data_IF_290812188179
#
_entry.id   IF_290812188179
#
_cell.length_a   1.000
_cell.length_b   1.000
_cell.length_c   1.000
_cell.angle_alpha   90.00
_cell.angle_beta   90.00
_cell.angle_gamma   90.00
#
_symmetry.space_group_name_H-M   'P 1'
#
loop_
_entity.id
_entity.type
_entity.pdbx_description
1 polymer ?
#
# COMPACT_ATOMS: atom_id res chain seq x y z
N UNK A 1 7.61 -5.66 21.43
CA UNK A 1 7.59 -4.50 20.72
C UNK A 1 8.37 -4.84 19.31
N UNK A 2 7.61 -3.97 17.85
CA UNK A 2 8.03 -3.71 17.16
C UNK A 2 8.17 -4.98 16.28
N UNK A 3 6.99 -5.58 15.45
CA UNK A 3 7.08 -6.44 14.88
C UNK A 3 6.66 -6.09 13.01
N UNK A 4 7.29 -4.76 12.86
CA UNK A 4 7.02 -3.55 11.83
C UNK A 4 8.14 -4.24 10.67
N UNK A 5 7.28 -4.17 9.22
CA UNK A 5 7.46 -3.40 8.15
C UNK A 5 8.45 -3.75 6.90
N UNK A 6 9.45 -4.53 7.74
CA UNK A 6 10.49 -5.29 7.30
C UNK A 6 10.24 -5.27 5.62
N UNK A 7 9.03 -6.36 5.31
CA UNK A 7 8.40 -6.99 3.96
C UNK A 7 7.87 -6.37 3.28
N UNK A 8 7.24 -4.78 4.15
CA UNK A 8 6.34 -4.73 3.15
C UNK A 8 6.87 -3.27 2.84
N UNK A 9 7.62 -2.78 3.23
CA UNK A 9 8.35 -1.33 2.72
C UNK A 9 9.04 -1.67 1.35
N UNK A 10 9.42 -2.59 0.98
CA UNK A 10 10.23 -2.57 -0.46
C UNK A 10 9.07 -2.61 -1.35
N UNK A 11 8.27 -3.94 -1.37
CA UNK A 11 7.19 -3.73 -2.11
C UNK A 11 6.19 -2.42 -2.35
N UNK A 12 5.83 -1.65 -1.14
CA UNK A 12 5.25 -0.50 -1.67
C UNK A 12 6.21 0.71 -1.83
N UNK A 13 7.25 1.08 -1.69
CA UNK A 13 8.24 1.85 -1.84
C UNK A 13 8.54 1.84 -3.66
N UNK A 14 8.65 -0.06 -4.51
CA UNK A 14 8.50 -0.13 -5.64
C UNK A 14 7.45 0.07 -6.12
N UNK A 15 6.38 -0.64 -5.95
CA UNK A 15 5.06 -0.28 -6.46
C UNK A 15 4.90 1.34 -6.86
N UNK A 16 5.73 2.31 -6.38
CA UNK A 16 5.11 3.52 -6.17
C UNK A 16 6.17 4.61 -6.63
N UNK A 17 7.53 4.29 -6.98
CA UNK A 17 8.39 5.36 -7.74
C UNK A 17 8.26 5.10 -9.22
N UNK A 18 8.34 6.62 -9.67
CA UNK A 18 8.19 6.62 -11.40
C UNK A 18 8.85 5.66 -11.97
N UNK A 19 10.40 5.44 -11.93
CA UNK A 19 11.22 4.24 -11.73
C UNK A 19 11.46 3.65 -10.43
N UNK A 20 11.70 2.64 -10.38
CA UNK A 20 12.74 2.37 -9.56
C UNK A 20 13.79 0.73 -9.85
N UNK A 21 14.65 0.86 -10.27
CA UNK A 21 15.47 0.22 -10.18
C UNK A 21 16.73 -0.45 -9.12
N UNK A 22 16.66 -1.81 -9.01
CA UNK A 22 17.46 -2.02 -7.63
C UNK A 22 17.96 -3.41 -8.33
N UNK A 23 19.75 -3.49 -8.05
CA UNK A 23 20.19 -4.62 -7.46
C UNK A 23 20.93 -4.76 -6.37
N UNK A 24 20.71 -5.78 -5.83
CA UNK A 24 20.81 -6.29 -4.25
C UNK A 24 22.02 -7.59 -4.90
N UNK A 25 23.04 -7.76 -4.26
CA UNK A 25 24.24 -8.48 -4.85
C UNK A 25 24.09 -8.90 -3.13
N UNK A 26 23.81 -10.77 -3.00
CA UNK A 26 23.92 -11.25 -1.79
C UNK A 26 24.40 -12.76 -2.14
N UNK A 27 25.52 -13.20 -1.56
CA UNK A 27 26.08 -14.36 -2.06
C UNK A 27 26.76 -14.69 -3.29
N UNK A 28 27.00 -13.40 -4.04
CA UNK A 28 27.52 -13.75 -5.44
C UNK A 28 26.18 -13.80 -6.27
N UNK A 29 24.82 -13.61 -5.75
CA UNK A 29 23.98 -13.67 -6.75
C UNK A 29 23.57 -11.85 -6.88
N UNK A 30 23.23 -11.68 -7.86
CA UNK A 30 22.76 -10.54 -8.61
C UNK A 30 21.41 -10.68 -8.62
N UNK A 31 20.42 -10.37 -7.62
CA UNK A 31 19.16 -9.51 -7.74
C UNK A 31 18.59 -8.52 -8.37
N UNK A 32 17.70 -8.51 -9.17
CA UNK A 32 17.34 -7.30 -10.29
C UNK A 32 16.02 -7.04 -10.14
N UNK A 33 15.37 -5.91 -9.69
CA UNK A 33 13.71 -5.54 -9.40
C UNK A 33 13.59 -4.25 -10.49
N UNK A 34 12.63 -3.98 -11.56
CA UNK A 34 12.32 -2.84 -12.07
C UNK A 34 10.97 -2.51 -12.13
N UNK A 35 10.70 -1.21 -11.84
CA UNK A 35 8.86 -1.01 -11.10
C UNK A 35 9.22 0.69 -11.93
N UNK A 36 7.99 0.42 -12.91
CA UNK A 36 7.50 1.85 -12.57
C UNK A 36 5.93 2.02 -12.06
N UNK A 37 5.67 3.14 -12.43
CA UNK A 37 4.32 3.68 -11.87
C UNK A 37 3.12 3.44 -12.35
N UNK A 38 2.64 2.26 -11.76
CA UNK A 38 1.82 1.26 -12.15
C UNK A 38 0.73 1.18 -11.07
N UNK A 39 0.64 1.94 -9.69
CA UNK A 39 -0.28 2.47 -9.11
C UNK A 39 -0.81 3.11 -9.48
N UNK A 40 -0.69 4.11 -10.54
CA UNK A 40 -1.79 5.67 -10.50
C UNK A 40 -2.49 5.36 -11.41
N UNK A 41 -2.07 3.94 -12.56
CA UNK A 41 -2.99 3.38 -13.44
C UNK A 41 -4.36 3.16 -13.06
N UNK A 42 -4.35 2.69 -11.75
CA UNK A 42 -5.45 2.03 -11.02
C UNK A 42 -5.97 2.95 -10.00
N UNK A 43 -4.82 3.55 -9.58
CA UNK A 43 -5.30 4.70 -8.36
C UNK A 43 -6.99 5.40 -8.66
N UNK A 44 -6.73 5.98 -9.37
CA UNK A 44 -7.90 7.24 -9.34
C UNK A 44 -9.05 6.21 -9.45
N UNK A 45 -9.35 5.16 -10.72
CA UNK A 45 -10.75 4.21 -10.75
C UNK A 45 -10.90 3.50 -9.66
N UNK A 46 -9.71 3.24 -8.90
CA UNK A 46 -10.46 2.07 -7.57
C UNK A 46 -11.14 2.87 -6.37
N UNK A 47 -10.00 4.36 -5.96
CA UNK A 47 -10.71 5.32 -5.12
C UNK A 47 -11.92 5.95 -6.11
N UNK A 48 -12.54 6.24 -6.94
CA UNK A 48 -13.70 6.86 -7.45
C UNK A 48 -14.80 5.68 -7.12
N UNK A 49 -14.30 4.35 -7.22
CA UNK A 49 -15.84 3.37 -7.20
C UNK A 49 -16.00 3.44 -5.66
N UNK A 50 -14.68 3.80 -4.85
CA UNK A 50 -15.55 3.66 -3.13
C UNK A 50 -15.66 4.82 -2.91
N UNK A 51 -15.08 5.79 -3.10
CA UNK A 51 -15.59 7.52 -2.79
C UNK A 51 -16.12 7.77 -4.19
N UNK A 52 -17.39 8.76 -3.96
CA UNK A 52 -17.66 8.69 -5.70
C UNK A 52 -16.85 10.01 -6.32
N UNK A 53 -15.86 10.49 -5.40
CA UNK A 53 -15.50 11.90 -6.28
C UNK A 53 -14.10 12.06 -6.08
N UNK A 54 -13.08 13.22 -7.09
CA UNK A 54 -11.91 13.49 -6.92
C UNK A 54 -11.08 12.23 -7.49
N UNK A 55 -9.87 13.20 -8.47
CA UNK A 55 -9.12 12.23 -8.88
C UNK A 55 -7.61 11.84 -7.97
N UNK A 56 -7.38 10.73 -7.60
CA UNK A 56 -6.21 10.77 -6.74
C UNK A 56 -4.76 10.43 -7.32
N UNK A 57 -3.82 11.07 -6.85
CA UNK A 57 -2.52 10.81 -7.41
C UNK A 57 -1.67 10.55 -6.50
N UNK A 58 -0.67 9.33 -6.46
CA UNK A 58 0.35 9.49 -5.71
C UNK A 58 1.73 9.81 -6.10
N UNK A 59 2.10 10.41 -5.74
CA UNK A 59 4.03 10.72 -6.11
C UNK A 59 5.07 11.04 -5.34
N UNK A 60 5.97 10.35 -6.26
CA UNK A 60 6.99 9.52 -5.01
C UNK A 60 7.84 10.91 -4.81
N UNK A 61 8.49 11.37 -3.91
CA UNK A 61 9.02 12.40 -3.39
C UNK A 61 10.90 12.10 -3.49
N UNK A 62 11.59 12.25 -4.40
CA UNK A 62 13.00 11.80 -3.75
C UNK A 62 13.39 12.88 -3.03
N UNK A 63 14.02 12.86 -1.94
CA UNK A 63 15.47 13.79 -1.26
C UNK A 63 16.39 14.08 -2.04
N UNK A 64 17.27 13.38 -3.06
CA UNK A 64 17.49 13.59 -3.95
C UNK A 64 17.54 13.91 -5.25
N UNK A 65 17.57 14.87 -5.89
CA UNK A 65 17.64 15.56 -7.68
C UNK A 65 18.31 14.88 -8.09
N UNK A 66 18.09 13.79 -8.91
CA UNK A 66 19.15 12.76 -9.87
C UNK A 66 18.14 12.85 -11.37
N UNK A 67 19.20 13.77 -12.13
CA UNK A 67 18.94 13.83 -13.82
C UNK A 67 18.30 12.57 -14.42
N UNK A 68 19.92 11.82 -14.19
CA UNK A 68 20.02 10.56 -14.89
C UNK A 68 20.50 9.18 -13.84
N UNK A 69 19.51 8.52 -14.07
CA UNK A 69 19.20 6.83 -13.16
C UNK A 69 20.42 5.99 -13.62
N UNK A 70 21.72 6.55 -13.61
CA UNK A 70 22.70 4.90 -13.99
C UNK A 70 23.49 5.31 -12.76
N UNK A 71 24.39 3.97 -12.86
CA UNK A 71 25.24 3.83 -11.98
C UNK A 71 26.76 4.58 -11.04
N UNK A 72 27.06 5.11 -12.37
CA UNK A 72 28.12 5.87 -11.99
C UNK A 72 27.79 7.58 -11.77
N UNK A 73 26.77 7.99 -12.74
CA UNK A 73 26.00 9.26 -12.06
C UNK A 73 25.68 9.61 -10.51
N UNK A 74 24.43 7.85 -10.07
CA UNK A 74 24.04 7.82 -8.65
C UNK A 74 24.91 8.04 -7.73
N UNK A 75 26.13 7.28 -8.31
CA UNK A 75 27.69 7.35 -7.19
C UNK A 75 28.09 8.31 -7.01
N UNK A 76 28.37 8.91 -7.77
CA UNK A 76 28.98 10.58 -7.91
C UNK A 76 28.41 11.38 -6.89
N UNK A 77 26.77 12.01 -7.02
CA UNK A 77 25.82 12.54 -6.64
C UNK A 77 26.10 12.03 -5.35
N UNK A 78 26.22 11.26 -4.66
CA UNK A 78 25.76 10.59 -3.51
C UNK A 78 27.41 10.28 -2.60
N UNK A 79 28.35 10.43 -3.11
CA UNK A 79 30.02 10.41 -2.67
C UNK A 79 29.85 12.13 -2.01
N UNK A 80 29.63 12.98 -2.95
CA UNK A 80 29.28 14.17 -3.35
C UNK A 80 28.50 14.64 -2.00
N UNK A 81 27.67 14.09 -1.81
CA UNK A 81 26.32 14.85 -0.45
C UNK A 81 27.05 14.41 0.69
N UNK A 82 27.47 13.02 0.80
CA UNK A 82 27.99 12.56 2.08
C UNK A 82 29.57 12.90 2.22
N UNK A 83 30.06 13.64 1.84
CA UNK A 83 31.52 14.61 1.72
C UNK A 83 30.91 15.87 2.10
N UNK A 84 29.65 16.58 1.61
CA UNK A 84 29.71 17.97 1.79
C UNK A 84 28.77 17.69 3.45
N UNK A 85 27.88 16.65 3.67
CA UNK A 85 27.12 16.86 4.86
C UNK A 85 27.74 16.08 6.32
N UNK A 86 29.06 15.64 5.90
CA UNK A 86 29.71 14.49 6.82
C UNK A 86 29.41 15.21 8.30
N UNK A 87 29.72 16.34 8.60
CA UNK A 87 29.65 16.69 9.74
C UNK A 87 28.49 16.81 10.67
N UNK A 88 27.34 16.98 9.85
CA UNK A 88 25.92 17.17 10.06
C UNK A 88 25.37 15.79 10.23
N UNK A 89 25.61 14.96 9.06
CA UNK A 89 25.76 13.25 9.55
C UNK A 89 25.85 12.61 10.63
N UNK A 90 27.45 13.02 11.30
CA UNK A 90 28.16 12.68 12.38
C UNK A 90 26.98 13.18 13.66
N UNK A 91 26.96 14.88 13.38
CA UNK A 91 25.81 15.02 14.83
C UNK A 91 24.78 14.37 14.70
N UNK A 92 24.02 14.06 13.62
CA UNK A 92 22.67 13.43 13.97
C UNK A 92 22.38 11.79 14.01
N UNK A 93 24.17 11.68 14.18
CA UNK A 93 24.27 10.24 14.11
C UNK A 93 23.35 9.05 13.10
N UNK A 94 22.93 9.50 11.87
CA UNK A 94 22.34 9.04 10.69
C UNK A 94 22.74 9.12 9.26
N UNK A 95 22.37 8.69 8.51
CA UNK A 95 22.89 9.20 6.63
C UNK A 95 21.29 9.47 6.35
N UNK A 96 21.88 11.29 6.06
CA UNK A 96 20.30 12.09 5.49
C UNK A 96 20.12 12.20 4.09
N UNK A 97 20.90 11.49 3.44
CA UNK A 97 20.59 11.28 1.51
C UNK A 97 20.20 10.46 1.27
N UNK A 98 19.42 9.72 0.61
CA UNK A 98 19.25 8.47 0.16
C UNK A 98 17.55 7.79 0.01
N UNK A 99 17.75 6.85 -0.64
CA UNK A 99 16.38 6.46 -0.90
C UNK A 99 15.33 6.39 0.50
N UNK A 100 15.94 6.11 1.79
CA UNK A 100 15.51 5.70 3.24
C UNK A 100 15.16 6.99 3.86
N UNK A 101 15.37 8.34 2.45
CA UNK A 101 14.17 9.62 3.25
C UNK A 101 13.70 10.17 2.32
N UNK A 102 13.23 9.40 1.51
CA UNK A 102 12.33 9.69 0.04
C UNK A 102 10.86 9.67 0.95
N UNK A 103 10.25 10.15 0.25
CA UNK A 103 8.72 10.04 0.82
C UNK A 103 7.50 10.06 -0.81
N UNK A 104 6.63 10.08 0.28
CA UNK A 104 4.97 9.00 -0.86
C UNK A 104 3.78 10.50 -0.55
N UNK A 105 3.83 11.09 -1.18
CA UNK A 105 2.49 12.18 -1.14
C UNK A 105 1.34 11.75 -1.86
N UNK A 106 -0.07 11.75 -0.91
CA UNK A 106 -0.93 11.53 -2.20
C UNK A 106 -1.69 13.22 -2.28
N UNK A 107 -1.76 13.26 -3.44
CA UNK A 107 -2.48 14.21 -4.36
C UNK A 107 -4.21 14.09 -4.46
N UNK A 108 -5.15 14.49 -4.21
CA UNK A 108 -6.60 14.80 -4.77
C UNK A 108 -6.92 15.97 -5.17
N UNK A 109 -7.06 15.88 -6.52
CA UNK A 109 -7.53 17.22 -7.54
C UNK A 109 -6.72 17.86 -7.01
N UNK A 110 -4.97 17.45 -6.97
CA UNK A 110 -3.77 18.77 -7.22
C UNK A 110 -3.86 19.69 -5.78
N UNK A 111 -4.41 18.48 -4.57
CA UNK A 111 -4.02 18.91 -3.37
C UNK A 111 -3.80 18.21 -2.30
N UNK A 112 -2.55 18.59 -1.41
CA UNK A 112 -2.02 17.70 -0.80
C UNK A 112 -2.71 16.75 0.28
N UNK A 113 -3.54 15.14 0.16
CA UNK A 113 -4.01 15.03 1.02
C UNK A 113 -3.94 15.28 2.62
N UNK A 114 -2.72 15.12 2.75
CA UNK A 114 -2.30 15.07 4.22
C UNK A 114 -2.63 16.19 5.19
N UNK A 115 -2.89 17.11 4.11
CA UNK A 115 -3.06 18.58 4.10
C UNK A 115 -4.90 19.64 4.70
N UNK A 116 -5.17 18.66 3.59
CA UNK A 116 -6.70 19.01 2.53
C UNK A 116 -7.56 17.95 3.09
N UNK A 117 -7.45 16.48 3.08
CA UNK A 117 -8.57 15.96 2.99
C UNK A 117 -8.87 15.54 4.16
N UNK A 118 -10.00 15.17 4.44
CA UNK A 118 -10.73 14.75 5.87
C UNK A 118 -10.27 13.41 6.00
N UNK A 119 -9.72 12.77 7.37
CA UNK A 119 -9.69 11.39 7.76
C UNK A 119 -10.49 10.42 7.45
N UNK A 120 -11.38 10.77 6.53
CA UNK A 120 -12.41 9.41 5.80
C UNK A 120 -11.65 9.61 4.46
N UNK A 121 -11.52 10.33 3.99
CA UNK A 121 -10.85 10.79 2.63
C UNK A 121 -9.04 9.98 2.66
N UNK A 122 -7.93 10.29 3.50
CA UNK A 122 -7.14 9.70 3.78
C UNK A 122 -7.46 8.05 4.06
N UNK A 123 -7.96 7.55 4.69
CA UNK A 123 -8.28 5.84 5.06
C UNK A 123 -8.21 5.84 3.66
N UNK A 124 -9.73 5.98 2.99
CA UNK A 124 -9.89 5.41 1.55
C UNK A 124 -8.96 5.41 0.62
N UNK A 125 -7.93 6.53 0.67
CA UNK A 125 -6.83 6.32 -0.53
C UNK A 125 -5.42 5.32 0.30
N UNK A 126 -5.52 5.40 1.65
CA UNK A 126 -4.61 4.12 2.02
C UNK A 126 -5.00 3.00 1.30
N UNK A 127 -6.82 2.53 1.91
CA UNK A 127 -7.14 1.10 0.96
C UNK A 127 -7.30 1.18 -0.55
N UNK A 128 -7.48 2.19 -1.30
CA UNK A 128 -7.39 2.08 -2.78
C UNK A 128 -5.96 2.17 -3.55
N UNK A 129 -5.02 2.59 -2.31
CA UNK A 129 -3.65 2.59 -2.84
C UNK A 129 -3.18 0.52 -2.50
N UNK A 130 -4.17 -0.01 -1.73
CA UNK A 130 -3.36 -0.88 -1.00
C UNK A 130 -4.39 -2.00 -2.30
N UNK A 131 -5.38 -1.77 -2.73
CA UNK A 131 -6.12 -2.37 -3.47
C UNK A 131 -5.24 -2.72 -5.23
N UNK A 132 -4.79 -1.32 -5.25
CA UNK A 132 -3.78 -1.08 -6.46
C UNK A 132 -2.93 -1.69 -6.39
N UNK A 133 -2.26 -2.12 -5.45
CA UNK A 133 -0.98 -3.09 -5.21
C UNK A 133 -1.46 -4.76 -5.60
N UNK A 134 -2.68 -5.01 -5.74
CA UNK A 134 -3.13 -6.40 -5.60
C UNK A 134 -2.71 -6.51 -6.98
N UNK A 135 -3.74 -5.62 -7.89
CA UNK A 135 -3.42 -5.40 -9.36
C UNK A 135 -1.82 -5.77 -9.77
N UNK A 136 -1.07 -4.87 -8.99
CA UNK A 136 0.55 -5.24 -9.99
C UNK A 136 0.51 -6.52 -9.15
N UNK A 137 0.29 -6.66 -8.55
CA UNK A 137 0.87 -8.57 -7.80
C UNK A 137 0.51 -9.25 -9.08
N UNK A 138 -0.97 -9.51 -9.54
CA UNK A 138 -1.32 -9.69 -10.22
C UNK A 138 -0.71 -9.95 -11.86
N UNK A 139 -0.41 -8.82 -12.31
CA UNK A 139 -0.03 -8.56 -13.56
C UNK A 139 1.37 -8.91 -13.71
N UNK A 140 2.09 -8.49 -12.87
CA UNK A 140 3.37 -9.15 -12.40
C UNK A 140 3.72 -10.64 -12.50
N UNK A 141 3.19 -10.68 -11.29
CA UNK A 141 3.10 -12.61 -10.93
C UNK A 141 2.14 -13.56 -11.56
N UNK A 142 1.66 -12.95 -12.10
CA UNK A 142 0.26 -13.95 -12.71
C UNK A 142 -0.32 -14.93 -11.80
N UNK A 143 -0.35 -14.36 -9.96
CA UNK A 143 -0.83 -15.17 -9.18
C UNK A 143 -2.13 -14.54 -8.81
N UNK A 144 -3.25 -14.67 -8.16
CA UNK A 144 -4.31 -14.12 -7.26
C UNK A 144 -3.21 -13.98 -5.44
N UNK A 145 -3.54 -12.90 -5.11
CA UNK A 145 -3.12 -12.99 -3.66
C UNK A 145 -3.70 -13.00 -2.61
N UNK A 146 -3.91 -14.13 -1.65
CA UNK A 146 -4.90 -13.68 -0.35
C UNK A 146 -4.67 -12.96 0.10
N UNK A 147 -5.75 -12.08 0.31
CA UNK A 147 -6.13 -11.04 0.82
C UNK A 147 -6.79 -10.28 2.51
N UNK A 148 -5.72 -10.34 3.32
CA UNK A 148 -6.23 -9.81 4.47
C UNK A 148 -6.66 -8.97 4.93
N UNK A 149 -7.35 -8.67 5.57
CA UNK A 149 -8.20 -7.06 6.01
C UNK A 149 -8.47 -7.26 7.39
N UNK A 150 -7.27 -6.60 8.31
CA UNK A 150 -7.40 -6.33 9.28
C UNK A 150 -8.67 -5.32 10.11
N UNK A 151 -9.40 -5.48 10.58
CA UNK A 151 -10.52 -4.24 11.28
C UNK A 151 -10.76 -3.21 10.17
N UNK A 152 -10.28 -2.86 9.05
CA UNK A 152 -10.60 -1.75 8.03
C UNK A 152 -12.25 -1.05 8.34
N UNK A 153 -12.83 -1.78 8.93
CA UNK A 153 -14.21 -1.40 7.95
C UNK A 153 -15.06 -1.02 9.11
N UNK A 154 -14.29 -0.92 10.37
CA UNK A 154 -15.35 -0.52 11.64
C UNK A 154 -15.15 0.99 11.42
N UNK A 155 -14.21 2.26 10.89
CA UNK A 155 -14.46 3.48 10.89
C UNK A 155 -14.93 4.06 9.49
N UNK A 156 -15.76 2.87 8.60
CA UNK A 156 -15.82 3.49 7.65
C UNK A 156 -17.66 3.26 7.30
N UNK A 157 -18.29 4.28 6.49
CA UNK A 157 -19.78 4.06 6.57
C UNK A 157 -19.98 2.88 5.50
N UNK A 158 -21.71 2.34 5.64
CA UNK A 158 -21.65 0.95 5.06
C UNK A 158 -21.73 0.92 3.56
N UNK A 159 -21.70 2.34 2.72
CA UNK A 159 -22.23 2.66 1.92
C UNK A 159 -20.35 2.45 0.85
N UNK A 160 -19.07 3.05 1.74
CA UNK A 160 -18.20 2.70 1.17
C UNK A 160 -17.59 1.23 1.39
N UNK A 161 -17.70 0.70 2.52
CA UNK A 161 -17.24 -0.86 2.97
C UNK A 161 -17.93 -1.76 1.76
N UNK A 162 -19.33 -1.60 1.35
CA UNK A 162 -19.66 -2.13 0.35
C UNK A 162 -19.50 -1.90 -1.12
N UNK A 163 -18.31 -0.62 -1.32
CA UNK A 163 -18.01 -0.48 -2.43
C UNK A 163 -16.49 -1.08 -2.73
N UNK A 164 -15.53 -1.40 -1.34
CA UNK A 164 -14.31 -1.67 -1.32
C UNK A 164 -14.46 -2.85 -1.70
N UNK A 165 -15.81 -3.76 -0.36
CA UNK A 165 -15.85 -5.17 -0.68
C UNK A 165 -16.33 -6.06 -2.23
N UNK A 166 -16.81 -5.17 -2.92
CA UNK A 166 -17.74 -5.42 -4.43
C UNK A 166 -15.84 -5.24 -5.38
N UNK A 167 -15.02 -4.74 -5.36
CA UNK A 167 -13.90 -4.54 -5.79
C UNK A 167 -13.03 -5.69 -6.29
N UNK A 168 -13.22 -6.44 -4.33
CA UNK A 168 -12.02 -7.70 -4.92
C UNK A 168 -13.05 -8.79 -4.84
N UNK A 169 -14.39 -9.26 -4.23
CA UNK A 169 -14.91 -10.14 -3.95
C UNK A 169 -15.40 -10.54 -5.36
N UNK A 170 -15.13 -12.00 -5.37
CA UNK A 170 -14.90 -12.56 -6.15
C UNK A 170 -13.58 -13.20 -7.71
N UNK A 171 -12.80 -12.05 -7.35
CA UNK A 171 -11.53 -12.09 -7.66
C UNK A 171 -10.66 -12.90 -7.02
N UNK A 172 -10.63 -12.99 -5.90
CA UNK A 172 -9.58 -13.25 -4.51
C UNK A 172 -10.14 -13.74 -3.79
N UNK A 173 -9.31 -14.77 -2.74
CA UNK A 173 -9.41 -15.18 -1.08
C UNK A 173 -9.49 -14.48 -0.51
N UNK A 174 -10.41 -14.16 0.40
CA UNK A 174 -10.03 -12.59 0.76
C UNK A 174 -10.31 -13.36 2.32
N UNK A 175 -9.61 -12.90 3.59
CA UNK A 175 -9.89 -13.11 4.98
C UNK A 175 -10.02 -11.38 5.28
N UNK A 176 -11.20 -11.55 6.01
CA UNK A 176 -11.64 -10.20 7.00
C UNK A 176 -11.93 -10.38 8.34
N UNK A 177 -10.86 -9.36 8.62
CA UNK A 177 -11.29 -9.61 10.92
C UNK A 177 -12.38 -8.52 10.60
N UNK A 178 -13.11 -8.66 11.74
CA UNK A 178 -14.39 -7.00 12.20
C UNK A 178 -15.19 -8.14 13.39
N UNK A 179 -15.54 -6.81 14.14
CA UNK A 179 -16.35 -6.80 15.33
C UNK A 179 -17.57 -7.25 14.96
N UNK A 180 -18.01 -6.84 14.08
CA UNK A 180 -19.49 -6.55 13.64
C UNK A 180 -19.54 -7.00 12.09
N UNK A 181 -20.50 -7.79 11.91
CA UNK A 181 -20.73 -7.95 10.59
C UNK A 181 -21.92 -6.68 9.76
N UNK A 182 -22.47 -5.85 10.95
CA UNK A 182 -23.37 -5.07 10.80
C UNK A 182 -22.75 -4.03 8.97
N UNK A 183 -23.31 -3.70 8.14
CA UNK A 183 -23.46 -3.12 7.64
C UNK A 183 -22.45 -3.77 6.08
N UNK A 184 -21.96 -4.80 6.17
CA UNK A 184 -21.83 -5.63 5.26
C UNK A 184 -22.87 -6.65 4.14
N UNK A 185 -22.81 -6.43 3.10
CA UNK A 185 -24.01 -6.72 2.12
C UNK A 185 -24.29 -8.03 2.16
N UNK A 186 -25.54 -8.65 2.89
CA UNK A 186 -25.72 -10.28 2.69
C UNK A 186 -25.68 -10.95 1.62
N UNK A 187 -25.45 -11.11 0.65
CA UNK A 187 -24.89 -11.57 -0.01
C UNK A 187 -23.61 -11.96 -0.27
N UNK A 188 -23.02 -11.00 0.34
CA UNK A 188 -21.60 -11.13 0.84
C UNK A 188 -21.30 -12.09 1.61
N UNK A 189 -21.94 -11.82 2.37
CA UNK A 189 -21.94 -12.97 4.16
C UNK A 189 -22.50 -14.04 3.80
N UNK A 190 -23.26 -14.49 2.80
CA UNK A 190 -23.69 -15.51 2.70
C UNK A 190 -22.69 -16.30 1.49
N UNK A 191 -21.63 -15.96 0.93
CA UNK A 191 -20.94 -16.36 0.00
C UNK A 191 -19.68 -16.52 1.09
N UNK A 192 -20.01 -16.59 2.02
CA UNK A 192 -18.59 -16.23 3.50
C UNK A 192 -18.98 -17.66 4.11
N UNK A 193 -17.68 -17.83 4.52
CA UNK A 193 -17.61 -18.98 5.64
C UNK A 193 -17.39 -18.02 7.13
N UNK A 194 -17.95 -18.13 8.26
CA UNK A 194 -17.69 -17.10 9.32
C UNK A 194 -17.15 -18.07 10.37
N UNK A 195 -15.85 -17.11 10.84
CA UNK A 195 -15.64 -18.01 12.45
C UNK A 195 -15.34 -16.84 13.28
N UNK A 196 -16.47 -17.22 14.48
CA UNK A 196 -15.90 -17.05 15.90
C UNK A 196 -14.69 -16.92 16.41
N UNK A 197 -14.48 -15.95 17.12
CA UNK A 197 -13.00 -16.20 17.87
C UNK A 197 -13.25 -15.83 19.23
N UNK A 198 -13.16 -16.53 19.87
CA UNK A 198 -13.41 -16.10 21.36
C UNK A 198 -12.78 -16.71 22.94
N UNK A 199 -11.51 -16.03 23.10
CA UNK A 199 -10.94 -16.38 24.40
C UNK A 199 -9.60 -17.34 23.55
N UNK A 200 -9.22 -16.96 22.44
CA UNK A 200 -8.11 -18.08 21.41
C UNK A 200 -8.83 -19.02 20.91
N UNK A 201 -9.92 -19.52 20.68
CA UNK A 201 -10.21 -20.52 20.13
C UNK A 201 -11.35 -20.00 18.90
N UNK A 202 -11.06 -20.82 17.75
CA UNK A 202 -12.15 -20.81 16.57
C UNK A 202 -13.35 -21.39 16.90
N UNK A 203 -14.37 -21.27 16.41
CA UNK A 203 -15.74 -21.65 16.11
C UNK A 203 -16.45 -21.51 14.50
N UNK A 204 -16.31 -22.49 13.52
CA UNK A 204 -17.18 -21.79 12.70
C UNK A 204 -18.42 -21.10 13.02
N UNK A 205 -19.12 -20.66 12.41
CA UNK A 205 -20.79 -20.32 12.69
C UNK A 205 -21.59 -21.26 11.65
N UNK A 206 -22.07 -22.20 11.83
CA UNK A 206 -23.01 -23.12 10.77
C UNK A 206 -23.60 -22.45 10.09
N UNK A 207 -24.20 -23.12 9.14
CA UNK A 207 -24.67 -22.45 7.77
C UNK A 207 -26.51 -21.77 8.35
N UNK A 208 -26.44 -20.61 7.83
CA UNK A 208 -27.64 -19.64 8.26
C UNK A 208 -29.09 -20.05 7.76
N UNK A 209 -29.26 -21.43 7.86
CA UNK A 209 -30.66 -21.31 7.95
C UNK A 209 -31.53 -21.99 9.42
N UNK A 210 -30.29 -22.10 10.45
CA UNK A 210 -31.59 -21.57 11.63
C UNK A 210 -31.60 -21.04 12.08
N UNK A 211 -32.43 -19.92 11.49
CA UNK A 211 -33.55 -18.69 12.31
C UNK A 211 -34.47 -18.36 11.49
#
# INVERSE_FOLDING_TARGET
VSGGLHGVGASVVNALSEKLEVKIYKNGNIYYQNFINQINENLTNIYSNISLEGKIKLKYIPNINIERYDEITIKEILKKLYKDNYNKELSQGTTIYGPHRDDFIFYLDNKEMKLYASQGQQRIAMIAFKLAEIKIIQNQKKINPIVLIDDIFNEIDRKKKNNILKLIFGDYQIIITTTELKGINRKIINHSKIFEIKEGTIKEKGDKNDK
#
